data_IF_527788277371
#
_entry.id   IF_527788277371
#
_cell.length_a   1.000
_cell.length_b   1.000
_cell.length_c   1.000
_cell.angle_alpha   90.00
_cell.angle_beta   90.00
_cell.angle_gamma   90.00
#
_symmetry.space_group_name_H-M   'P 1'
#
loop_
_entity.id
_entity.type
_entity.pdbx_description
1 polymer ?
#
# COMPACT_ATOMS: atom_id res chain seq x y z
N UNK A 1 27.91 -22.04 -1.38
CA UNK A 1 27.37 -20.76 -1.99
C UNK A 1 25.71 -19.93 -1.53
N UNK A 2 25.91 -18.99 -0.88
CA UNK A 2 24.60 -18.66 0.04
C UNK A 2 23.51 -18.02 -1.81
N UNK A 3 22.51 -18.54 -1.95
CA UNK A 3 21.95 -18.01 -3.26
C UNK A 3 21.13 -16.43 -2.59
N UNK A 4 21.26 -15.69 -2.58
CA UNK A 4 20.53 -13.83 -2.28
C UNK A 4 18.81 -14.39 -3.06
N UNK A 5 18.22 -14.51 -2.50
CA UNK A 5 16.77 -13.68 -3.38
C UNK A 5 16.95 -12.90 -3.73
N UNK A 6 15.67 -12.95 -5.10
CA UNK A 6 16.21 -11.45 -5.97
C UNK A 6 14.63 -10.80 -5.12
N UNK A 7 15.24 -9.67 -4.90
CA UNK A 7 15.01 -8.58 -4.12
C UNK A 7 13.87 -7.57 -5.54
N UNK A 8 12.34 -6.82 -5.11
CA UNK A 8 12.01 -6.27 -6.18
C UNK A 8 11.80 -4.86 -5.74
N UNK A 9 12.36 -4.04 -6.28
CA UNK A 9 12.09 -2.06 -6.20
C UNK A 9 10.59 -1.89 -6.64
N UNK A 10 10.20 -0.66 -6.40
CA UNK A 10 8.53 0.06 -7.00
C UNK A 10 8.61 -0.17 -8.48
N UNK A 11 9.91 0.09 -9.14
CA UNK A 11 10.14 0.18 -10.93
C UNK A 11 10.31 -1.12 -11.33
N UNK A 12 10.12 -2.36 -10.97
CA UNK A 12 10.25 -4.01 -11.13
C UNK A 12 9.07 -4.38 -11.29
N UNK A 13 7.62 -3.84 -11.05
CA UNK A 13 6.48 -4.31 -11.36
C UNK A 13 5.26 -3.52 -11.19
N UNK A 14 4.37 -3.74 -11.37
CA UNK A 14 2.85 -2.95 -11.71
C UNK A 14 2.28 -3.77 -11.05
N UNK A 15 0.80 -2.85 -10.25
CA UNK A 15 -0.62 -3.85 -10.21
C UNK A 15 -1.40 -4.37 -11.11
N UNK A 16 -1.80 -5.44 -10.81
CA UNK A 16 -2.54 -6.05 -11.77
C UNK A 16 -4.19 -5.38 -11.98
N UNK A 17 -4.70 -4.94 -12.81
CA UNK A 17 -6.11 -4.55 -12.88
C UNK A 17 -7.05 -5.73 -12.49
N UNK A 18 -8.14 -5.29 -11.67
CA UNK A 18 -9.30 -6.01 -10.99
C UNK A 18 -10.27 -5.50 -11.56
N UNK A 19 -11.97 -6.33 -11.83
CA UNK A 19 -13.51 -5.87 -11.76
C UNK A 19 -13.51 -5.12 -9.77
N UNK A 20 -13.82 -4.41 -10.00
CA UNK A 20 -14.02 -3.44 -9.01
C UNK A 20 -15.83 -3.10 -8.45
N UNK A 21 -16.33 -3.03 -7.82
CA UNK A 21 -17.41 -2.98 -7.18
C UNK A 21 -17.64 -1.39 -6.77
N UNK A 22 -16.39 -0.66 -6.89
CA UNK A 22 -16.34 0.16 -5.89
C UNK A 22 -15.87 1.74 -6.61
N UNK A 23 -16.47 2.34 -6.46
CA UNK A 23 -15.86 4.07 -7.15
C UNK A 23 -14.26 4.76 -6.42
N UNK A 24 -13.81 5.48 -7.03
CA UNK A 24 -12.49 5.70 -6.42
C UNK A 24 -12.68 6.76 -5.26
N UNK A 25 -13.50 7.76 -5.61
CA UNK A 25 -14.30 8.74 -4.15
C UNK A 25 -15.17 7.96 -3.18
N UNK A 26 -15.57 6.57 -3.28
CA UNK A 26 -15.96 5.83 -2.02
C UNK A 26 -14.87 5.02 -1.12
N UNK A 27 -13.69 5.27 -1.62
CA UNK A 27 -12.15 4.30 -1.11
C UNK A 27 -12.48 5.07 0.50
N UNK A 28 -12.22 4.01 1.04
CA UNK A 28 -11.69 4.48 2.55
C UNK A 28 -10.34 4.74 2.66
N UNK A 29 -9.66 5.88 3.21
CA UNK A 29 -8.19 6.08 2.98
C UNK A 29 -7.96 5.62 4.88
N UNK A 30 -9.07 5.83 5.92
CA UNK A 30 -8.19 5.75 6.63
C UNK A 30 -7.32 4.67 7.43
N UNK A 31 -6.23 4.84 8.08
CA UNK A 31 -5.27 3.70 8.41
C UNK A 31 -4.85 3.67 10.03
N UNK A 32 -4.44 2.70 10.13
CA UNK A 32 -4.06 2.11 12.12
C UNK A 32 -2.64 2.18 11.71
N UNK A 33 -1.49 3.41 12.31
CA UNK A 33 -0.16 3.74 12.44
C UNK A 33 0.52 3.25 13.25
N UNK A 34 -0.37 2.82 14.79
CA UNK A 34 0.12 1.99 15.92
C UNK A 34 -1.13 1.15 16.75
N UNK A 35 -1.25 0.83 17.76
CA UNK A 35 -2.25 0.61 18.52
C UNK A 35 -3.13 1.50 18.62
N UNK A 36 -2.54 2.47 18.77
CA UNK A 36 -3.29 3.85 19.50
C UNK A 36 -3.57 5.26 18.69
N UNK A 37 -2.74 5.22 17.56
CA UNK A 37 -2.70 5.94 16.62
C UNK A 37 -3.88 5.56 15.47
N UNK A 38 -4.17 6.33 15.27
CA UNK A 38 -5.54 6.13 13.42
C UNK A 38 -5.28 7.70 12.92
N UNK A 39 -5.05 7.40 11.28
CA UNK A 39 -4.79 8.21 10.40
C UNK A 39 -5.92 8.55 9.58
N UNK A 40 -6.41 9.54 9.26
CA UNK A 40 -8.13 9.60 8.15
C UNK A 40 -7.23 9.50 6.70
N UNK A 41 -5.65 9.65 6.47
CA UNK A 41 -5.13 9.12 5.33
C UNK A 41 -4.24 8.34 5.68
N UNK A 42 -3.46 7.24 5.01
CA UNK A 42 -1.98 6.89 4.41
C UNK A 42 -0.95 8.01 4.04
N UNK A 43 -0.87 9.35 4.96
CA UNK A 43 0.18 10.46 5.09
C UNK A 43 1.21 10.55 5.93
N UNK A 44 2.41 10.29 6.30
CA UNK A 44 3.13 11.33 6.92
C UNK A 44 4.61 12.39 6.38
N UNK A 45 4.83 12.89 6.93
CA UNK A 45 5.71 14.13 7.11
C UNK A 45 7.04 13.38 7.68
N UNK A 46 8.02 13.82 6.51
CA UNK A 46 9.46 13.14 6.80
C UNK A 46 10.22 14.40 8.00
#
# INVERSE_FOLDING_TARGET
MRLVQKALTFDDVLLVPAHSAVLPRDVQLSTQLSRNVSLNIPLVSA
#
